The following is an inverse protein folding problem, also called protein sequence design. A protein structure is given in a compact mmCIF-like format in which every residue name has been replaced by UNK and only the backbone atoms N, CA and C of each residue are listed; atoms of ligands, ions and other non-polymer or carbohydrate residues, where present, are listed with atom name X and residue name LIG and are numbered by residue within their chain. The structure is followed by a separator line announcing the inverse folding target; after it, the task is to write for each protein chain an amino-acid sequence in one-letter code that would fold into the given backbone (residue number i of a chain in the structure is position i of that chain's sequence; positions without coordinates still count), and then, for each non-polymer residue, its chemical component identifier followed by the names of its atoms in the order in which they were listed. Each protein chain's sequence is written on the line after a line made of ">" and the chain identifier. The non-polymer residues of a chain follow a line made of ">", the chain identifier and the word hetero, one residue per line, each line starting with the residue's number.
data_IF_615009359631
#
_entry.id   IF_615009359631
#
_cell.length_a   1.000
_cell.length_b   1.000
_cell.length_c   1.000
_cell.angle_alpha   90.00
_cell.angle_beta   90.00
_cell.angle_gamma   90.00
#
_symmetry.space_group_name_H-M   'P 1'
#
loop_
_entity.id
_entity.type
_entity.pdbx_description
1 polymer ?
2 polymer ?
3 non-polymer ?
4 non-polymer ?
5 non-polymer ?
6 non-polymer ?
7 non-polymer ?
#
# COMPACT_ATOMS: atom_id res chain seq x y z
N UNK A 3 5.90 1.65 -20.06
CA UNK A 3 5.90 0.25 -19.68
C UNK A 3 4.51 -0.35 -19.55
N UNK A 4 4.41 -1.27 -18.60
CA UNK A 4 3.16 -1.91 -18.27
C UNK A 4 2.38 -1.13 -17.24
N UNK A 5 1.06 -1.11 -17.40
CA UNK A 5 0.20 -0.39 -16.47
C UNK A 5 -1.01 -1.27 -16.14
N UNK A 6 -1.41 -1.29 -14.87
CA UNK A 6 -2.47 -2.20 -14.44
C UNK A 6 -3.58 -1.41 -13.76
N UNK A 7 -4.76 -2.02 -13.72
CA UNK A 7 -5.86 -1.52 -12.91
C UNK A 7 -6.45 -2.70 -12.14
N UNK A 8 -6.65 -2.52 -10.83
CA UNK A 8 -7.12 -3.59 -9.96
C UNK A 8 -8.30 -3.12 -9.13
N UNK A 9 -9.19 -4.05 -8.87
CA UNK A 9 -10.24 -3.93 -7.88
C UNK A 9 -9.94 -4.95 -6.81
N UNK A 10 -9.78 -4.49 -5.58
CA UNK A 10 -9.51 -5.39 -4.46
C UNK A 10 -10.73 -5.43 -3.55
N UNK A 11 -11.00 -6.61 -3.02
CA UNK A 11 -12.10 -6.88 -2.10
C UNK A 11 -11.55 -7.69 -0.96
N UNK A 12 -11.91 -7.28 0.25
CA UNK A 12 -11.47 -7.90 1.49
C UNK A 12 -12.72 -8.19 2.30
N UNK A 13 -13.02 -9.46 2.49
CA UNK A 13 -14.18 -9.92 3.26
C UNK A 13 -13.71 -10.64 4.53
N UNK A 14 -14.27 -10.26 5.66
CA UNK A 14 -13.99 -10.91 6.94
C UNK A 14 -15.30 -11.51 7.43
N UNK A 15 -15.38 -12.85 7.46
CA UNK A 15 -16.56 -13.54 7.96
C UNK A 15 -16.29 -13.88 9.41
N UNK A 16 -17.05 -13.23 10.30
CA UNK A 16 -16.88 -13.34 11.74
C UNK A 16 -17.77 -14.42 12.31
N UNK A 17 -19.06 -14.43 11.97
CA UNK A 17 -19.93 -15.50 12.43
C UNK A 17 -20.98 -15.75 11.35
N UNK A 18 -22.04 -16.51 11.70
CA UNK A 18 -23.00 -16.95 10.69
C UNK A 18 -23.79 -15.80 10.09
N UNK A 19 -23.83 -14.64 10.75
CA UNK A 19 -24.55 -13.46 10.27
C UNK A 19 -23.61 -12.32 9.92
N UNK A 20 -22.74 -11.91 10.84
CA UNK A 20 -21.89 -10.75 10.59
C UNK A 20 -20.78 -11.10 9.60
N UNK A 21 -20.56 -10.21 8.63
CA UNK A 21 -19.47 -10.37 7.68
C UNK A 21 -19.17 -8.99 7.09
N UNK A 22 -17.97 -8.47 7.32
CA UNK A 22 -17.63 -7.14 6.81
C UNK A 22 -16.95 -7.26 5.46
N UNK A 23 -17.19 -6.28 4.59
CA UNK A 23 -16.55 -6.22 3.27
C UNK A 23 -15.99 -4.85 2.92
N UNK A 24 -14.76 -4.83 2.41
CA UNK A 24 -14.15 -3.61 1.92
C UNK A 24 -13.71 -3.77 0.48
N UNK A 25 -13.66 -2.66 -0.24
CA UNK A 25 -13.27 -2.72 -1.64
C UNK A 25 -12.73 -1.40 -2.11
N UNK A 26 -11.81 -1.47 -3.06
CA UNK A 26 -11.23 -0.25 -3.60
C UNK A 26 -10.68 -0.53 -4.98
N UNK A 27 -10.52 0.53 -5.75
CA UNK A 27 -9.96 0.46 -7.09
C UNK A 27 -8.63 1.19 -7.16
N UNK A 28 -7.67 0.59 -7.86
CA UNK A 28 -6.29 1.08 -7.88
C UNK A 28 -5.75 1.11 -9.30
N UNK A 29 -5.32 2.29 -9.74
CA UNK A 29 -4.52 2.42 -10.95
C UNK A 29 -3.05 2.37 -10.55
N UNK A 30 -2.39 1.26 -10.86
CA UNK A 30 -1.07 0.95 -10.31
C UNK A 30 -1.11 1.03 -8.79
N UNK A 31 -0.43 2.00 -8.19
CA UNK A 31 -0.42 2.16 -6.74
C UNK A 31 -1.28 3.32 -6.27
N UNK A 32 -1.93 4.03 -7.19
CA UNK A 32 -2.75 5.18 -6.83
C UNK A 32 -4.18 4.71 -6.64
N UNK A 33 -4.72 4.92 -5.46
CA UNK A 33 -6.12 4.61 -5.24
C UNK A 33 -6.98 5.61 -5.98
N UNK A 34 -7.79 5.09 -6.90
CA UNK A 34 -8.70 5.93 -7.66
C UNK A 34 -10.14 5.81 -7.18
N UNK A 35 -10.48 4.70 -6.52
CA UNK A 35 -11.85 4.45 -6.11
C UNK A 35 -11.93 3.83 -4.73
N UNK A 36 -13.02 4.14 -4.04
CA UNK A 36 -13.38 3.45 -2.84
C UNK A 36 -14.77 2.88 -3.00
N UNK A 37 -15.21 2.17 -1.96
CA UNK A 37 -16.53 1.54 -1.95
C UNK A 37 -17.21 1.91 -0.65
N UNK A 38 -18.30 2.67 -0.74
CA UNK A 38 -19.13 2.92 0.43
C UNK A 38 -20.03 1.73 0.66
N UNK A 39 -19.83 1.05 1.79
CA UNK A 39 -20.51 -0.22 2.05
C UNK A 39 -21.95 -0.03 2.50
N UNK A 40 -22.27 1.08 3.13
CA UNK A 40 -23.62 1.37 3.55
C UNK A 40 -24.51 1.52 2.32
N UNK A 41 -24.29 2.56 1.50
CA UNK A 41 -25.02 2.75 0.25
C UNK A 41 -24.62 1.76 -0.84
N UNK A 42 -23.48 1.12 -0.71
CA UNK A 42 -23.03 0.24 -1.77
C UNK A 42 -22.81 0.97 -3.07
N UNK A 43 -21.98 2.00 -3.02
CA UNK A 43 -21.74 2.86 -4.17
C UNK A 43 -20.24 3.04 -4.37
N UNK A 44 -19.86 3.40 -5.60
CA UNK A 44 -18.46 3.67 -5.92
C UNK A 44 -18.15 5.09 -5.51
N UNK A 45 -17.03 5.29 -4.82
CA UNK A 45 -16.56 6.60 -4.42
C UNK A 45 -15.43 6.96 -5.38
N UNK A 46 -15.61 8.08 -6.11
CA UNK A 46 -14.63 8.52 -7.11
C UNK A 46 -13.65 9.49 -6.47
N UNK A 47 -12.45 9.02 -6.12
CA UNK A 47 -11.46 9.79 -5.36
C UNK A 47 -10.81 10.92 -6.14
N UNK A 48 -10.96 10.97 -7.46
CA UNK A 48 -10.41 12.04 -8.28
C UNK A 48 -11.50 12.56 -9.21
N UNK A 49 -11.29 13.76 -9.75
CA UNK A 49 -12.24 14.29 -10.72
C UNK A 49 -12.34 13.38 -11.94
N UNK A 50 -11.21 12.83 -12.37
CA UNK A 50 -11.13 11.98 -13.55
C UNK A 50 -11.38 10.50 -13.24
N UNK A 51 -11.90 10.15 -12.07
CA UNK A 51 -12.08 8.74 -11.78
C UNK A 51 -13.18 8.10 -12.62
N UNK A 52 -14.08 8.89 -13.21
CA UNK A 52 -15.11 8.33 -14.07
C UNK A 52 -14.49 7.66 -15.29
N UNK A 53 -13.39 8.22 -15.80
CA UNK A 53 -12.61 7.54 -16.82
C UNK A 53 -13.34 7.28 -18.12
N UNK A 54 -13.97 8.31 -18.65
CA UNK A 54 -14.67 8.23 -19.93
C UNK A 54 -15.78 7.17 -19.95
N UNK A 55 -16.38 6.85 -18.81
CA UNK A 55 -17.54 5.97 -18.70
C UNK A 55 -18.77 6.79 -18.29
N UNK A 56 -19.89 6.58 -18.98
CA UNK A 56 -21.12 7.32 -18.71
C UNK A 56 -21.69 6.99 -17.31
N UNK A 57 -22.56 7.89 -16.81
CA UNK A 57 -23.19 7.63 -15.52
C UNK A 57 -24.09 6.42 -15.58
N UNK A 58 -24.72 6.17 -16.73
CA UNK A 58 -25.50 4.94 -16.85
C UNK A 58 -24.58 3.72 -16.76
N UNK A 59 -23.44 3.76 -17.44
CA UNK A 59 -22.46 2.66 -17.35
C UNK A 59 -22.02 2.42 -15.90
N UNK A 60 -21.54 3.47 -15.23
CA UNK A 60 -21.06 3.35 -13.86
C UNK A 60 -22.18 2.97 -12.88
N UNK A 61 -23.43 3.44 -13.12
CA UNK A 61 -24.54 3.05 -12.27
C UNK A 61 -24.85 1.57 -12.39
N UNK A 62 -24.81 1.03 -13.60
CA UNK A 62 -25.02 -0.39 -13.81
C UNK A 62 -23.85 -1.22 -13.25
N UNK A 63 -22.60 -0.74 -13.37
CA UNK A 63 -21.48 -1.46 -12.74
C UNK A 63 -21.66 -1.50 -11.22
N UNK A 64 -22.17 -0.41 -10.63
CA UNK A 64 -22.53 -0.42 -9.21
C UNK A 64 -23.55 -1.49 -8.92
N UNK A 65 -24.67 -1.51 -9.67
CA UNK A 65 -25.68 -2.56 -9.45
C UNK A 65 -25.10 -3.95 -9.52
N UNK A 66 -24.24 -4.19 -10.52
CA UNK A 66 -23.56 -5.47 -10.66
C UNK A 66 -22.75 -5.81 -9.41
N UNK A 67 -21.99 -4.84 -8.89
CA UNK A 67 -21.18 -5.09 -7.71
C UNK A 67 -22.04 -5.35 -6.49
N UNK A 68 -23.17 -4.65 -6.36
CA UNK A 68 -24.05 -4.89 -5.23
C UNK A 68 -24.60 -6.31 -5.26
N UNK A 69 -25.06 -6.73 -6.44
CA UNK A 69 -25.59 -8.08 -6.54
C UNK A 69 -24.49 -9.13 -6.35
N UNK A 70 -23.29 -8.87 -6.85
CA UNK A 70 -22.18 -9.81 -6.66
C UNK A 70 -21.85 -9.95 -5.18
N UNK A 71 -21.77 -8.83 -4.47
CA UNK A 71 -21.55 -8.87 -3.03
C UNK A 71 -22.66 -9.67 -2.35
N UNK A 72 -23.91 -9.38 -2.69
CA UNK A 72 -25.04 -10.09 -2.07
C UNK A 72 -24.89 -11.60 -2.25
N UNK A 73 -24.75 -12.05 -3.50
CA UNK A 73 -24.69 -13.48 -3.77
C UNK A 73 -23.47 -14.15 -3.18
N UNK A 74 -22.30 -13.52 -3.32
CA UNK A 74 -21.07 -14.12 -2.79
C UNK A 74 -21.16 -14.32 -1.29
N UNK A 75 -21.61 -13.30 -0.57
CA UNK A 75 -21.77 -13.44 0.86
C UNK A 75 -22.78 -14.51 1.20
N UNK A 76 -23.90 -14.54 0.46
CA UNK A 76 -24.95 -15.52 0.72
C UNK A 76 -24.40 -16.95 0.62
N UNK A 77 -23.69 -17.25 -0.46
CA UNK A 77 -23.24 -18.62 -0.68
C UNK A 77 -22.12 -19.01 0.28
N UNK A 78 -21.19 -18.09 0.56
CA UNK A 78 -20.11 -18.43 1.47
C UNK A 78 -20.64 -18.65 2.88
N UNK A 79 -21.57 -17.81 3.34
CA UNK A 79 -22.11 -18.00 4.68
C UNK A 79 -22.99 -19.24 4.73
N UNK A 80 -23.61 -19.61 3.62
CA UNK A 80 -24.35 -20.86 3.56
C UNK A 80 -23.40 -22.03 3.80
N UNK A 81 -22.29 -22.09 3.07
CA UNK A 81 -21.38 -23.24 3.20
C UNK A 81 -20.63 -23.25 4.52
N UNK A 82 -20.38 -22.07 5.09
CA UNK A 82 -19.56 -21.95 6.28
C UNK A 82 -20.33 -22.20 7.56
N UNK A 83 -21.61 -21.84 7.61
CA UNK A 83 -22.38 -22.12 8.82
C UNK A 83 -22.46 -23.62 9.06
N UNK A 84 -22.08 -24.43 8.07
CA UNK A 84 -22.04 -25.87 8.27
C UNK A 84 -20.95 -26.28 9.25
N UNK A 85 -19.88 -25.49 9.40
CA UNK A 85 -18.91 -25.71 10.48
C UNK A 85 -18.59 -24.34 11.07
N UNK A 86 -19.22 -24.04 12.20
CA UNK A 86 -18.89 -22.83 12.93
C UNK A 86 -17.45 -22.77 13.43
N UNK A 87 -16.67 -23.85 13.32
CA UNK A 87 -15.33 -23.85 13.88
C UNK A 87 -14.42 -22.98 13.06
N UNK A 88 -14.69 -22.90 11.75
CA UNK A 88 -13.82 -22.13 10.88
C UNK A 88 -13.82 -20.65 11.22
N UNK A 89 -14.99 -20.10 11.55
CA UNK A 89 -15.10 -18.68 11.83
C UNK A 89 -14.08 -18.31 12.90
N UNK A 90 -13.43 -17.17 12.78
CA UNK A 90 -13.54 -16.21 11.69
C UNK A 90 -12.59 -16.54 10.56
N UNK A 91 -12.86 -16.06 9.34
CA UNK A 91 -11.91 -16.27 8.26
C UNK A 91 -11.96 -15.09 7.31
N UNK A 92 -11.01 -15.08 6.39
CA UNK A 92 -10.83 -13.97 5.49
C UNK A 92 -10.76 -14.42 4.04
N UNK A 93 -11.38 -13.64 3.18
CA UNK A 93 -11.28 -13.87 1.75
C UNK A 93 -10.84 -12.58 1.08
N UNK A 94 -9.87 -12.68 0.18
CA UNK A 94 -9.35 -11.54 -0.56
C UNK A 94 -9.44 -11.82 -2.04
N UNK A 95 -9.96 -10.86 -2.80
CA UNK A 95 -10.13 -10.97 -4.24
C UNK A 95 -9.39 -9.80 -4.86
N UNK A 96 -8.44 -10.08 -5.77
CA UNK A 96 -7.77 -9.05 -6.57
C UNK A 96 -8.16 -9.33 -8.01
N UNK A 97 -8.95 -8.44 -8.59
CA UNK A 97 -9.35 -8.57 -9.97
C UNK A 97 -8.82 -7.39 -10.78
N UNK A 98 -8.84 -7.55 -12.08
CA UNK A 98 -8.44 -6.41 -12.89
C UNK A 98 -7.64 -6.83 -14.11
N UNK A 99 -6.80 -5.94 -14.62
CA UNK A 99 -6.10 -6.19 -15.88
C UNK A 99 -4.76 -5.45 -15.93
N UNK A 100 -3.98 -5.81 -16.92
CA UNK A 100 -2.68 -5.19 -17.13
C UNK A 100 -2.42 -5.08 -18.63
N UNK A 101 -2.11 -3.86 -19.06
CA UNK A 101 -1.68 -3.56 -20.42
C UNK A 101 -0.17 -3.65 -20.55
N UNK A 102 0.27 -4.55 -21.42
CA UNK A 102 1.68 -4.77 -21.66
C UNK A 102 2.23 -3.85 -22.72
N UNK A 103 3.54 -3.92 -22.86
CA UNK A 103 4.22 -3.17 -23.87
C UNK A 103 3.70 -3.63 -25.23
N UNK A 104 3.05 -2.71 -25.94
CA UNK A 104 2.48 -3.00 -27.22
C UNK A 104 0.98 -3.00 -27.26
N UNK A 105 0.34 -2.87 -26.09
CA UNK A 105 -1.10 -2.81 -26.02
C UNK A 105 -1.78 -4.14 -25.78
N UNK A 106 -1.04 -5.18 -25.48
CA UNK A 106 -1.69 -6.47 -25.23
C UNK A 106 -2.23 -6.53 -23.81
N UNK A 107 -3.51 -6.85 -23.62
CA UNK A 107 -4.05 -6.94 -22.26
C UNK A 107 -3.99 -8.38 -21.72
N UNK A 108 -3.88 -8.44 -20.41
CA UNK A 108 -3.97 -9.68 -19.66
C UNK A 108 -4.76 -9.43 -18.38
N UNK A 109 -5.78 -10.25 -18.16
CA UNK A 109 -6.68 -10.09 -17.04
C UNK A 109 -6.34 -11.03 -15.89
N UNK A 110 -6.56 -10.56 -14.66
CA UNK A 110 -6.39 -11.33 -13.45
C UNK A 110 -7.68 -11.41 -12.67
N UNK A 111 -7.87 -12.56 -12.04
CA UNK A 111 -8.89 -12.71 -11.00
C UNK A 111 -8.35 -13.73 -10.03
N UNK A 112 -7.77 -13.27 -8.92
CA UNK A 112 -7.13 -14.13 -7.92
C UNK A 112 -7.83 -14.03 -6.58
N UNK A 113 -7.98 -15.19 -5.92
CA UNK A 113 -8.67 -15.31 -4.65
C UNK A 113 -7.77 -16.00 -3.62
N UNK A 114 -7.66 -15.39 -2.44
CA UNK A 114 -6.93 -15.98 -1.33
C UNK A 114 -7.87 -16.22 -0.16
N UNK A 115 -7.63 -17.31 0.56
CA UNK A 115 -8.40 -17.71 1.72
C UNK A 115 -7.48 -17.69 2.94
N UNK A 116 -7.76 -16.80 3.89
CA UNK A 116 -6.92 -16.67 5.07
C UNK A 116 -5.47 -16.36 4.71
N UNK A 117 -5.27 -15.41 3.79
CA UNK A 117 -3.93 -14.99 3.41
C UNK A 117 -3.12 -15.98 2.60
N UNK A 118 -3.71 -17.12 2.23
CA UNK A 118 -3.07 -18.12 1.39
C UNK A 118 -3.81 -18.25 0.07
N UNK A 119 -3.07 -18.43 -1.02
CA UNK A 119 -3.67 -18.52 -2.35
C UNK A 119 -4.67 -19.66 -2.42
N UNK A 120 -5.92 -19.32 -2.74
CA UNK A 120 -6.96 -20.32 -2.88
C UNK A 120 -7.14 -20.74 -4.34
N UNK A 121 -7.46 -19.78 -5.23
CA UNK A 121 -7.71 -20.17 -6.62
C UNK A 121 -7.47 -18.99 -7.54
N UNK A 122 -7.43 -19.28 -8.85
CA UNK A 122 -7.17 -18.27 -9.86
C UNK A 122 -8.06 -18.49 -11.07
N UNK A 123 -8.22 -17.46 -11.89
CA UNK A 123 -8.94 -17.55 -13.16
C UNK A 123 -7.89 -17.43 -14.27
N UNK A 124 -7.38 -18.56 -14.73
CA UNK A 124 -6.32 -18.61 -15.72
C UNK A 124 -6.92 -18.89 -17.08
N UNK A 125 -6.52 -18.12 -18.09
CA UNK A 125 -7.10 -18.23 -19.44
C UNK A 125 -8.61 -18.10 -19.39
N UNK A 126 -9.34 -19.21 -19.42
CA UNK A 126 -10.79 -19.15 -19.34
C UNK A 126 -11.39 -20.10 -18.32
N UNK A 127 -10.59 -20.59 -17.36
CA UNK A 127 -11.08 -21.61 -16.42
C UNK A 127 -10.53 -21.35 -15.02
N UNK A 128 -11.26 -21.85 -14.06
CA UNK A 128 -10.87 -21.75 -12.66
C UNK A 128 -9.83 -22.81 -12.34
N UNK A 129 -8.64 -22.36 -11.97
CA UNK A 129 -7.51 -23.21 -11.61
C UNK A 129 -7.29 -23.12 -10.10
N UNK A 130 -7.42 -24.22 -9.38
CA UNK A 130 -7.16 -24.21 -7.93
C UNK A 130 -5.68 -24.08 -7.61
N UNK A 131 -5.39 -23.50 -6.45
CA UNK A 131 -3.98 -23.31 -6.16
C UNK A 131 -3.39 -24.55 -5.50
N UNK A 132 -2.16 -24.89 -5.86
CA UNK A 132 -1.43 -25.96 -5.14
C UNK A 132 -1.16 -25.47 -3.72
N UNK A 133 -1.61 -26.26 -2.74
CA UNK A 133 -1.51 -25.81 -1.36
C UNK A 133 -2.81 -26.06 -0.66
N UNK A 134 -3.81 -25.22 -0.94
CA UNK A 134 -5.16 -25.51 -0.52
C UNK A 134 -5.63 -26.73 -1.29
N UNK A 135 -5.99 -27.79 -0.59
CA UNK A 135 -6.33 -28.95 -1.35
C UNK A 135 -7.81 -29.12 -1.52
N UNK A 136 -8.47 -29.56 -0.44
CA UNK A 136 -9.89 -29.89 -0.50
C UNK A 136 -10.70 -28.64 -0.81
N UNK A 137 -10.42 -27.53 -0.10
CA UNK A 137 -11.25 -26.34 -0.25
C UNK A 137 -11.05 -25.72 -1.63
N UNK A 138 -9.82 -25.71 -2.11
CA UNK A 138 -9.59 -25.13 -3.43
C UNK A 138 -10.33 -25.94 -4.50
N UNK A 139 -10.20 -27.27 -4.45
CA UNK A 139 -10.89 -28.15 -5.41
C UNK A 139 -12.42 -28.07 -5.30
N UNK A 140 -12.97 -27.95 -4.09
CA UNK A 140 -14.41 -27.85 -3.92
C UNK A 140 -14.94 -26.52 -4.49
N UNK A 141 -14.26 -25.41 -4.19
CA UNK A 141 -14.68 -24.11 -4.71
C UNK A 141 -14.54 -24.09 -6.23
N UNK A 142 -13.50 -24.73 -6.76
CA UNK A 142 -13.37 -24.81 -8.21
C UNK A 142 -14.46 -25.65 -8.85
N UNK A 143 -14.82 -26.77 -8.22
CA UNK A 143 -15.89 -27.59 -8.76
C UNK A 143 -17.21 -26.81 -8.75
N UNK A 144 -17.47 -26.05 -7.70
CA UNK A 144 -18.69 -25.26 -7.66
C UNK A 144 -18.70 -24.18 -8.73
N UNK A 145 -17.53 -23.55 -8.97
CA UNK A 145 -17.49 -22.42 -9.90
C UNK A 145 -17.52 -22.89 -11.35
N UNK A 146 -16.78 -23.97 -11.67
CA UNK A 146 -16.62 -24.41 -13.05
C UNK A 146 -17.91 -24.97 -13.61
N UNK A 147 -18.85 -25.37 -12.75
CA UNK A 147 -20.07 -26.00 -13.27
C UNK A 147 -21.36 -25.35 -12.76
N UNK A 148 -21.53 -25.22 -11.46
CA UNK A 148 -22.80 -24.72 -10.91
C UNK A 148 -23.00 -23.24 -11.20
N UNK A 149 -22.15 -22.40 -10.60
CA UNK A 149 -22.25 -20.95 -10.74
C UNK A 149 -21.67 -20.54 -12.08
N UNK A 150 -22.43 -20.84 -13.10
CA UNK A 150 -22.07 -20.39 -14.42
C UNK A 150 -22.90 -19.17 -14.78
N UNK A 151 -22.37 -18.39 -15.71
CA UNK A 151 -22.80 -17.04 -15.91
C UNK A 151 -21.98 -16.10 -15.09
N UNK A 152 -21.48 -16.59 -13.97
CA UNK A 152 -20.51 -15.83 -13.23
C UNK A 152 -19.16 -15.88 -13.93
N UNK A 153 -18.85 -17.03 -14.54
CA UNK A 153 -17.57 -17.17 -15.22
C UNK A 153 -17.51 -16.28 -16.46
N UNK A 154 -18.57 -16.28 -17.27
CA UNK A 154 -18.60 -15.43 -18.46
C UNK A 154 -18.50 -13.95 -18.08
N UNK A 155 -19.15 -13.57 -16.98
CA UNK A 155 -19.10 -12.19 -16.53
C UNK A 155 -17.68 -11.82 -16.08
N UNK A 156 -17.01 -12.71 -15.34
CA UNK A 156 -15.64 -12.45 -14.94
C UNK A 156 -14.74 -12.28 -16.16
N UNK A 157 -14.92 -13.14 -17.17
CA UNK A 157 -14.10 -13.03 -18.37
C UNK A 157 -14.30 -11.68 -19.04
N UNK A 158 -15.55 -11.30 -19.28
CA UNK A 158 -15.79 -10.02 -19.97
C UNK A 158 -15.40 -8.82 -19.13
N UNK A 159 -15.43 -8.93 -17.80
CA UNK A 159 -15.01 -7.80 -16.99
C UNK A 159 -13.51 -7.63 -17.07
N UNK A 160 -12.75 -8.71 -16.85
CA UNK A 160 -11.31 -8.57 -16.76
C UNK A 160 -10.64 -8.52 -18.12
N UNK A 161 -11.33 -8.94 -19.18
CA UNK A 161 -10.72 -9.00 -20.50
C UNK A 161 -11.24 -7.96 -21.48
N UNK A 162 -12.43 -7.41 -21.27
CA UNK A 162 -13.01 -6.42 -22.17
C UNK A 162 -13.25 -5.08 -21.50
N UNK A 163 -14.02 -5.07 -20.41
CA UNK A 163 -14.37 -3.81 -19.79
C UNK A 163 -13.18 -3.21 -19.06
N UNK A 164 -12.38 -4.05 -18.40
CA UNK A 164 -11.27 -3.52 -17.63
C UNK A 164 -10.28 -2.78 -18.50
N UNK A 165 -9.82 -3.29 -19.65
CA UNK A 165 -8.86 -2.51 -20.42
C UNK A 165 -9.45 -1.23 -21.03
N UNK A 166 -10.71 -1.25 -21.46
CA UNK A 166 -11.31 0.00 -21.94
C UNK A 166 -11.32 1.03 -20.85
N UNK A 167 -11.75 0.63 -19.64
CA UNK A 167 -11.80 1.58 -18.55
C UNK A 167 -10.42 2.04 -18.13
N UNK A 168 -9.43 1.16 -18.20
CA UNK A 168 -8.08 1.56 -17.82
C UNK A 168 -7.56 2.63 -18.77
N UNK A 169 -7.75 2.44 -20.07
CA UNK A 169 -7.31 3.45 -21.02
C UNK A 169 -8.14 4.73 -20.90
N UNK A 170 -9.42 4.60 -20.62
CA UNK A 170 -10.23 5.78 -20.34
C UNK A 170 -9.75 6.53 -19.13
N UNK A 171 -9.33 5.82 -18.10
CA UNK A 171 -8.79 6.45 -16.90
C UNK A 171 -7.47 7.13 -17.20
N UNK A 172 -6.59 6.45 -17.93
CA UNK A 172 -5.29 7.03 -18.27
C UNK A 172 -5.46 8.28 -19.11
N UNK A 173 -6.46 8.29 -19.98
CA UNK A 173 -6.64 9.49 -20.77
C UNK A 173 -7.29 10.59 -19.93
N UNK A 174 -8.23 10.22 -19.07
CA UNK A 174 -8.91 11.22 -18.27
C UNK A 174 -7.97 11.85 -17.25
N UNK A 175 -7.05 11.08 -16.67
CA UNK A 175 -6.14 11.65 -15.68
C UNK A 175 -4.71 11.79 -16.18
N UNK A 176 -4.54 12.27 -17.42
CA UNK A 176 -3.19 12.35 -17.98
C UNK A 176 -2.31 13.33 -17.24
N UNK A 177 -2.87 14.42 -16.74
CA UNK A 177 -2.06 15.43 -16.07
C UNK A 177 -1.66 15.01 -14.65
N UNK A 178 -2.31 14.01 -14.08
CA UNK A 178 -1.93 13.56 -12.76
C UNK A 178 -1.05 12.32 -12.80
N UNK A 179 -1.29 11.42 -13.75
CA UNK A 179 -0.46 10.22 -13.80
C UNK A 179 0.91 10.51 -14.39
N UNK A 180 0.98 11.43 -15.34
CA UNK A 180 2.25 11.81 -15.90
C UNK A 180 2.95 12.89 -15.14
N UNK A 181 2.52 13.16 -13.90
CA UNK A 181 3.10 14.26 -13.15
C UNK A 181 4.50 13.87 -12.67
N UNK A 182 5.28 14.92 -12.38
CA UNK A 182 6.66 14.76 -11.86
C UNK A 182 6.80 15.75 -10.70
N UNK A 183 7.03 15.25 -9.48
CA UNK A 183 7.12 16.04 -8.25
C UNK A 183 8.53 15.96 -7.69
N UNK A 184 9.16 17.13 -7.52
CA UNK A 184 10.58 17.17 -7.08
C UNK A 184 10.71 16.81 -5.60
N UNK A 185 11.68 15.97 -5.23
CA UNK A 185 11.92 15.60 -3.83
C UNK A 185 12.68 16.71 -3.11
N UNK A 186 12.54 16.69 -1.79
CA UNK A 186 13.34 17.49 -0.89
C UNK A 186 14.24 16.54 -0.13
N UNK A 187 15.51 16.86 -0.05
CA UNK A 187 16.48 16.01 0.64
C UNK A 187 17.04 16.77 1.83
N UNK A 188 17.40 16.01 2.86
CA UNK A 188 18.06 16.65 3.98
C UNK A 188 18.88 15.60 4.70
N UNK A 189 19.91 16.07 5.34
CA UNK A 189 20.84 15.20 6.03
C UNK A 189 20.56 15.26 7.52
N UNK A 190 20.92 14.20 8.22
CA UNK A 190 20.76 14.17 9.67
C UNK A 190 21.72 13.13 10.20
N UNK A 191 21.85 13.06 11.52
CA UNK A 191 22.72 12.09 12.16
C UNK A 191 21.88 11.15 13.00
N UNK A 192 21.93 9.87 12.66
CA UNK A 192 21.21 8.86 13.40
C UNK A 192 21.97 8.41 14.63
N UNK A 193 21.45 7.36 15.27
CA UNK A 193 22.14 6.84 16.46
C UNK A 193 23.51 6.30 16.11
N UNK A 194 24.47 6.50 17.03
CA UNK A 194 25.87 6.10 16.84
C UNK A 194 25.99 4.59 16.69
N UNK A 195 26.54 4.08 15.58
CA UNK A 195 26.71 2.60 15.44
C UNK A 195 27.74 2.04 16.40
N UNK A 196 28.55 2.90 17.00
CA UNK A 196 29.57 2.49 17.94
C UNK A 196 30.33 3.69 18.45
N UNK A 197 31.14 3.46 19.48
CA UNK A 197 31.98 4.54 20.00
C UNK A 197 32.96 5.01 18.94
N UNK A 198 32.97 6.33 18.70
CA UNK A 198 33.79 6.91 17.65
C UNK A 198 33.20 6.77 16.27
N UNK A 199 32.36 5.78 16.06
CA UNK A 199 31.72 5.61 14.79
C UNK A 199 30.50 6.52 14.71
N UNK A 200 30.22 6.96 13.48
CA UNK A 200 29.23 7.99 13.22
C UNK A 200 28.23 7.51 12.18
N UNK A 201 26.96 7.88 12.37
CA UNK A 201 25.86 7.46 11.50
C UNK A 201 25.34 8.66 10.70
N UNK A 202 25.53 8.63 9.39
CA UNK A 202 24.99 9.62 8.47
C UNK A 202 23.67 9.12 7.86
N UNK A 203 22.68 9.98 7.78
CA UNK A 203 21.35 9.64 7.27
C UNK A 203 20.97 10.66 6.22
N UNK A 204 20.42 10.16 5.12
CA UNK A 204 20.01 11.01 4.01
C UNK A 204 18.53 10.75 3.75
N UNK A 205 17.70 11.79 3.86
CA UNK A 205 16.26 11.66 3.68
C UNK A 205 15.87 12.30 2.36
N UNK A 206 15.08 11.58 1.56
CA UNK A 206 14.58 12.09 0.29
C UNK A 206 13.09 11.87 0.32
N UNK A 207 12.32 12.95 0.48
CA UNK A 207 10.88 12.82 0.65
C UNK A 207 10.13 13.68 -0.35
N UNK A 208 8.90 13.27 -0.62
CA UNK A 208 7.99 14.06 -1.45
C UNK A 208 8.21 13.97 -2.93
N UNK A 209 8.61 12.82 -3.46
CA UNK A 209 8.87 12.68 -4.87
C UNK A 209 7.87 11.72 -5.50
N UNK A 210 7.45 12.05 -6.73
CA UNK A 210 6.68 11.19 -7.60
C UNK A 210 7.15 11.45 -9.02
N UNK A 211 7.32 10.41 -9.87
CA UNK A 211 7.04 8.98 -9.67
C UNK A 211 7.94 8.33 -8.63
N UNK A 212 7.61 7.10 -8.30
CA UNK A 212 8.23 6.32 -7.24
C UNK A 212 9.71 5.97 -7.47
N UNK A 213 10.14 5.58 -8.67
CA UNK A 213 11.56 5.22 -8.85
C UNK A 213 12.49 6.36 -8.49
N UNK A 214 13.58 6.05 -7.79
CA UNK A 214 14.50 7.07 -7.32
C UNK A 214 15.86 6.44 -7.07
N UNK A 215 16.90 7.24 -7.13
CA UNK A 215 18.26 6.77 -6.90
C UNK A 215 18.89 7.62 -5.81
N UNK A 216 19.31 6.97 -4.73
CA UNK A 216 19.91 7.65 -3.60
C UNK A 216 21.16 6.89 -3.23
N UNK A 217 22.27 7.61 -3.04
CA UNK A 217 23.52 6.98 -2.66
C UNK A 217 24.40 7.94 -1.87
N UNK A 218 25.17 7.36 -0.98
CA UNK A 218 26.25 8.10 -0.36
C UNK A 218 27.51 7.93 -1.17
N UNK A 219 28.17 9.05 -1.48
CA UNK A 219 29.28 9.05 -2.41
C UNK A 219 30.44 9.93 -1.92
N UNK A 220 31.65 9.55 -2.31
CA UNK A 220 32.87 10.35 -2.15
C UNK A 220 33.25 10.84 -3.53
N UNK A 221 32.75 12.01 -3.90
CA UNK A 221 32.93 12.51 -5.25
C UNK A 221 32.17 11.68 -6.26
N UNK A 222 32.90 10.87 -7.04
CA UNK A 222 32.24 9.99 -7.99
C UNK A 222 32.15 8.56 -7.50
N UNK A 223 32.95 8.16 -6.51
CA UNK A 223 32.90 6.80 -5.98
C UNK A 223 31.79 6.66 -4.95
N UNK A 224 30.73 5.95 -5.30
CA UNK A 224 29.67 5.72 -4.37
C UNK A 224 30.09 4.71 -3.31
N UNK A 225 29.78 5.02 -2.06
CA UNK A 225 30.03 4.07 -0.98
C UNK A 225 29.14 2.86 -1.13
N UNK A 226 29.70 1.69 -0.86
CA UNK A 226 28.95 0.46 -0.97
C UNK A 226 28.35 0.04 0.36
N UNK A 227 28.75 0.72 1.42
CA UNK A 227 28.20 0.35 2.70
C UNK A 227 26.88 1.01 2.98
N UNK A 228 26.43 1.92 2.11
CA UNK A 228 25.20 2.62 2.40
C UNK A 228 24.01 1.68 2.29
N UNK A 229 23.14 1.76 3.29
CA UNK A 229 21.96 0.92 3.43
C UNK A 229 20.76 1.75 2.99
N UNK A 230 20.17 1.36 1.86
CA UNK A 230 18.96 1.99 1.35
C UNK A 230 17.74 1.42 2.06
N UNK A 231 16.89 2.29 2.61
CA UNK A 231 15.65 1.85 3.24
C UNK A 231 14.60 1.53 2.19
N UNK A 232 13.36 1.36 2.67
CA UNK A 232 12.22 1.10 1.79
C UNK A 232 11.65 2.41 1.28
N UNK A 233 11.14 2.39 0.05
CA UNK A 233 10.39 3.53 -0.47
C UNK A 233 9.00 3.45 0.13
N UNK A 234 8.71 4.33 1.09
CA UNK A 234 7.52 4.42 1.93
C UNK A 234 6.56 5.49 1.41
N UNK A 235 5.26 5.39 1.64
CA UNK A 235 4.32 6.36 1.09
C UNK A 235 4.11 7.59 1.97
N UNK A 236 3.87 8.70 1.31
CA UNK A 236 3.36 9.88 1.96
C UNK A 236 1.89 10.00 1.57
N UNK A 237 1.18 10.81 2.34
CA UNK A 237 -0.16 11.19 1.93
C UNK A 237 -0.04 12.09 0.70
N UNK A 238 -1.10 12.14 -0.10
CA UNK A 238 -1.15 12.95 -1.32
C UNK A 238 -0.11 12.45 -2.34
N UNK A 239 0.08 11.15 -2.43
CA UNK A 239 0.82 10.63 -3.56
C UNK A 239 2.25 11.06 -3.78
N UNK A 240 3.07 10.96 -2.75
CA UNK A 240 4.48 11.16 -2.85
C UNK A 240 5.12 10.03 -2.08
N UNK A 241 6.46 9.96 -2.13
CA UNK A 241 7.21 8.85 -1.56
C UNK A 241 8.40 9.36 -0.76
N UNK A 242 8.90 8.51 0.11
CA UNK A 242 9.97 8.82 1.04
C UNK A 242 10.98 7.70 1.00
N UNK A 243 12.26 8.05 1.17
CA UNK A 243 13.36 7.10 1.15
C UNK A 243 14.45 7.59 2.11
N UNK A 244 15.13 6.65 2.75
CA UNK A 244 16.17 6.97 3.71
C UNK A 244 17.38 6.13 3.37
N UNK A 245 18.53 6.76 3.18
CA UNK A 245 19.77 6.05 2.89
C UNK A 245 20.73 6.37 4.01
N UNK A 246 21.17 5.35 4.73
CA UNK A 246 22.05 5.55 5.87
C UNK A 246 23.46 5.02 5.58
N UNK A 247 24.40 5.44 6.42
CA UNK A 247 25.79 4.98 6.32
C UNK A 247 26.51 5.24 7.64
N UNK A 248 27.28 4.26 8.11
CA UNK A 248 28.13 4.48 9.28
C UNK A 248 29.59 4.59 8.85
N UNK A 249 30.31 5.53 9.45
CA UNK A 249 31.63 5.89 8.97
C UNK A 249 32.51 6.22 10.16
N UNK A 250 33.81 6.15 9.94
CA UNK A 250 34.72 6.54 10.99
C UNK A 250 34.67 8.05 11.14
N UNK A 251 34.59 8.48 12.40
CA UNK A 251 34.63 9.89 12.69
C UNK A 251 35.97 10.44 12.21
N UNK A 252 35.97 11.30 11.20
CA UNK A 252 37.19 11.75 10.55
C UNK A 252 37.19 11.45 9.08
N UNK A 253 36.52 10.36 8.70
CA UNK A 253 36.27 10.02 7.32
C UNK A 253 34.92 10.55 6.84
N UNK A 254 34.16 11.22 7.71
CA UNK A 254 32.85 11.73 7.30
C UNK A 254 32.96 12.99 6.45
N UNK A 255 33.98 13.81 6.65
CA UNK A 255 34.16 15.00 5.82
C UNK A 255 34.47 14.61 4.38
N UNK A 256 33.83 15.31 3.43
CA UNK A 256 33.96 14.99 2.02
C UNK A 256 32.88 14.11 1.46
N UNK A 257 32.19 13.35 2.31
CA UNK A 257 31.08 12.54 1.84
C UNK A 257 29.88 13.41 1.52
N UNK A 258 29.06 12.92 0.59
CA UNK A 258 27.86 13.63 0.21
C UNK A 258 26.79 12.59 -0.08
N UNK A 259 25.58 13.08 -0.22
CA UNK A 259 24.41 12.29 -0.58
C UNK A 259 23.93 12.77 -1.95
N UNK A 260 23.86 11.85 -2.92
CA UNK A 260 23.38 12.17 -4.26
C UNK A 260 22.02 11.52 -4.52
N UNK A 261 21.10 12.28 -5.10
CA UNK A 261 19.73 11.88 -5.40
C UNK A 261 19.47 12.15 -6.88
N UNK A 262 19.11 11.10 -7.61
CA UNK A 262 18.71 11.20 -9.01
C UNK A 262 17.26 10.81 -9.09
N UNK A 263 16.49 11.64 -9.78
CA UNK A 263 15.07 11.44 -9.95
C UNK A 263 14.68 12.00 -11.30
N UNK A 264 13.61 11.45 -11.89
CA UNK A 264 13.19 11.91 -13.21
C UNK A 264 12.77 13.37 -13.19
N UNK A 265 12.22 13.83 -12.05
CA UNK A 265 11.73 15.20 -11.94
C UNK A 265 12.85 16.24 -11.87
N UNK A 266 14.06 15.78 -11.55
CA UNK A 266 15.18 16.73 -11.34
C UNK A 266 15.69 17.19 -12.72
N UNK A 267 15.12 16.64 -13.78
CA UNK A 267 15.47 17.08 -15.16
C UNK A 267 17.00 17.21 -15.30
N UNK A 268 17.76 16.20 -14.89
CA UNK A 268 19.22 16.24 -15.12
C UNK A 268 19.99 16.67 -13.90
N UNK A 269 19.91 17.96 -13.52
CA UNK A 269 20.75 18.41 -12.42
C UNK A 269 20.33 17.68 -11.13
N UNK A 270 21.16 16.72 -10.66
CA UNK A 270 20.84 15.91 -9.48
C UNK A 270 20.96 16.73 -8.21
N UNK A 271 20.43 16.17 -7.11
CA UNK A 271 20.54 16.78 -5.78
C UNK A 271 21.78 16.22 -5.08
N UNK A 272 22.65 17.11 -4.61
CA UNK A 272 23.87 16.70 -3.91
C UNK A 272 23.91 17.47 -2.60
N UNK A 273 24.06 16.74 -1.49
CA UNK A 273 24.08 17.31 -0.15
C UNK A 273 25.31 16.82 0.59
N UNK A 274 26.26 17.72 0.84
CA UNK A 274 27.50 17.34 1.50
C UNK A 274 27.33 17.33 3.01
N UNK A 275 27.89 16.31 3.64
CA UNK A 275 27.83 16.22 5.08
C UNK A 275 28.76 17.29 5.62
N UNK A 276 28.22 18.15 6.47
CA UNK A 276 28.96 19.22 7.09
C UNK A 276 29.25 18.91 8.55
N UNK A 277 28.26 18.39 9.27
CA UNK A 277 28.40 18.11 10.68
C UNK A 277 28.63 19.38 11.47
N UNK A 278 29.72 19.42 12.22
CA UNK A 278 30.08 20.60 13.02
C UNK A 278 31.34 21.26 12.49
N UNK A 279 31.45 21.27 11.15
CA UNK A 279 32.59 21.81 10.43
C UNK A 279 32.40 23.25 10.00
N UNK A 280 31.17 23.75 9.89
CA UNK A 280 30.90 25.10 9.41
C UNK A 280 30.74 25.99 10.64
N UNK A 281 31.54 27.08 10.79
CA UNK A 281 31.37 27.96 11.96
C UNK A 281 30.01 28.65 12.05
N UNK B 1 -6.15 -24.33 6.61
CA UNK B 1 -4.92 -23.56 6.96
C UNK B 1 -5.11 -22.06 6.92
N UNK B 2 -4.22 -21.35 7.61
CA UNK B 2 -4.28 -19.90 7.68
C UNK B 2 -2.89 -19.41 8.03
N UNK B 3 -2.52 -18.34 7.41
CA UNK B 3 -1.24 -17.70 7.61
C UNK B 3 -1.44 -16.50 8.52
N UNK B 4 -0.50 -16.26 9.42
CA UNK B 4 -0.56 -15.09 10.28
C UNK B 4 0.75 -14.36 10.19
N UNK B 5 0.69 -13.09 9.80
CA UNK B 5 1.87 -12.30 9.54
C UNK B 5 1.91 -11.11 10.50
N UNK B 6 3.07 -10.91 11.14
CA UNK B 6 3.23 -9.84 12.10
C UNK B 6 3.34 -8.50 11.37
N UNK B 7 2.66 -7.46 11.86
CA UNK B 7 2.76 -6.16 11.19
C UNK B 7 4.14 -5.57 11.38
N UNK B 8 4.54 -4.80 10.38
CA UNK B 8 5.78 -4.06 10.34
C UNK B 8 5.43 -2.58 10.44
N UNK B 9 5.92 -1.91 11.50
CA UNK B 9 5.57 -0.53 11.81
C UNK B 9 6.76 0.37 11.47
N UNK B 10 6.53 1.42 10.65
CA UNK B 10 7.55 2.41 10.31
C UNK B 10 7.02 3.81 10.50
N UNK B 11 7.67 4.59 11.38
CA UNK B 11 7.23 5.95 11.68
C UNK B 11 8.21 6.97 11.09
N UNK B 12 7.69 7.92 10.31
CA UNK B 12 8.55 8.91 9.66
C UNK B 12 7.75 10.18 9.40
N UNK B 13 8.44 11.30 9.34
CA UNK B 13 7.79 12.58 9.09
C UNK B 13 7.86 12.92 7.59
N UNK B 14 6.84 13.64 7.13
CA UNK B 14 6.78 14.06 5.72
C UNK B 14 7.88 15.06 5.37
N UNK B 15 8.14 16.00 6.28
CA UNK B 15 9.13 17.05 6.11
C UNK B 15 10.18 16.90 7.20
N UNK B 16 11.31 17.61 7.12
CA UNK B 16 12.24 17.61 8.25
C UNK B 16 11.56 18.10 9.52
N UNK B 17 11.99 17.57 10.66
CA UNK B 17 11.42 17.92 11.95
C UNK B 17 11.77 19.36 12.31
N UNK B 18 11.33 20.32 11.49
CA UNK B 18 11.59 21.73 11.80
C UNK B 18 10.84 22.04 13.08
N UNK B 19 11.58 22.08 14.17
CA UNK B 19 10.96 22.22 15.48
C UNK B 19 10.19 23.53 15.60
N UNK B 20 8.88 23.48 15.40
CA UNK B 20 8.01 24.65 15.46
C UNK B 20 7.17 24.88 14.22
N UNK B 21 7.52 24.26 13.10
CA UNK B 21 6.80 24.39 11.83
C UNK B 21 5.86 23.21 11.64
N UNK B 22 4.79 23.46 10.89
CA UNK B 22 3.81 22.41 10.63
C UNK B 22 4.47 21.25 9.86
N UNK B 23 3.96 20.05 10.07
CA UNK B 23 4.53 18.85 9.46
C UNK B 23 3.48 17.74 9.51
N UNK B 24 3.82 16.57 8.94
CA UNK B 24 2.96 15.40 8.98
C UNK B 24 3.73 14.21 9.52
N UNK B 25 3.11 13.48 10.44
CA UNK B 25 3.69 12.27 11.00
C UNK B 25 2.96 11.07 10.41
N UNK B 26 3.76 10.15 9.86
CA UNK B 26 3.19 8.98 9.17
C UNK B 26 3.62 7.66 9.81
N UNK B 27 2.67 6.80 10.14
CA UNK B 27 2.90 5.43 10.62
C UNK B 27 2.45 4.49 9.50
N UNK B 28 3.40 3.80 8.88
CA UNK B 28 3.13 2.83 7.82
C UNK B 28 3.13 1.45 8.45
N UNK B 29 1.98 0.77 8.42
CA UNK B 29 1.80 -0.56 9.02
C UNK B 29 1.58 -1.53 7.87
N UNK B 30 2.56 -2.39 7.61
CA UNK B 30 2.56 -3.21 6.41
C UNK B 30 2.84 -4.68 6.73
N UNK B 31 2.47 -5.56 5.81
CA UNK B 31 2.86 -6.94 5.87
C UNK B 31 2.18 -7.77 6.94
N UNK B 32 0.97 -7.39 7.35
CA UNK B 32 0.27 -8.10 8.40
C UNK B 32 -0.91 -8.87 7.84
N UNK B 33 -1.29 -9.90 8.58
CA UNK B 33 -2.44 -10.72 8.24
C UNK B 33 -2.82 -11.52 9.49
N UNK B 34 -4.11 -11.62 9.86
CA UNK B 34 -5.31 -11.10 9.16
C UNK B 34 -5.48 -9.62 9.25
N UNK B 35 -6.60 -9.12 8.71
CA UNK B 35 -6.79 -7.68 8.47
C UNK B 35 -7.09 -6.88 9.72
N UNK B 36 -7.72 -7.47 10.70
CA UNK B 36 -8.10 -6.70 11.88
C UNK B 36 -6.86 -6.23 12.65
N UNK B 37 -6.66 -4.90 12.73
CA UNK B 37 -5.52 -4.31 13.45
C UNK B 37 -6.00 -3.04 14.14
N UNK B 38 -5.28 -2.65 15.20
CA UNK B 38 -5.60 -1.41 15.92
C UNK B 38 -4.37 -0.52 15.92
N UNK B 39 -4.41 0.59 15.18
CA UNK B 39 -3.29 1.51 15.04
C UNK B 39 -3.68 2.85 15.65
N UNK B 40 -2.81 3.39 16.51
CA UNK B 40 -3.02 4.70 17.13
C UNK B 40 -1.75 5.52 17.10
N UNK B 41 -1.90 6.79 16.79
CA UNK B 41 -0.80 7.72 16.88
C UNK B 41 -0.85 8.39 18.25
N UNK B 42 0.26 8.33 18.98
CA UNK B 42 0.35 8.81 20.35
C UNK B 42 1.26 10.04 20.37
N UNK B 43 0.81 11.09 21.04
CA UNK B 43 1.61 12.26 21.38
C UNK B 43 1.79 12.26 22.89
N UNK B 44 3.02 12.05 23.37
CA UNK B 44 3.32 12.02 24.81
C UNK B 44 2.53 10.95 25.59
N UNK B 45 2.00 9.93 24.92
CA UNK B 45 1.30 8.82 25.56
C UNK B 45 -0.17 8.73 25.26
N UNK B 46 -0.84 9.87 25.05
CA UNK B 46 -2.28 9.88 24.79
C UNK B 46 -2.55 9.73 23.30
N UNK B 47 -3.69 9.13 22.97
CA UNK B 47 -4.06 8.89 21.58
C UNK B 47 -4.48 10.21 20.92
N UNK B 48 -3.99 10.43 19.69
CA UNK B 48 -4.35 11.62 18.90
C UNK B 48 -5.68 11.36 18.18
N UNK B 49 -6.63 12.29 18.38
CA UNK B 49 -7.98 12.10 17.83
C UNK B 49 -8.01 12.38 16.35
N UNK B 50 -7.47 13.52 15.93
CA UNK B 50 -7.50 13.91 14.52
C UNK B 50 -6.46 13.10 13.74
N UNK B 51 -6.77 11.81 13.48
CA UNK B 51 -5.85 10.96 12.71
C UNK B 51 -6.59 10.39 11.50
N UNK B 52 -5.86 10.25 10.38
CA UNK B 52 -6.44 9.73 9.14
C UNK B 52 -5.62 8.58 8.60
N UNK B 53 -6.25 7.76 7.77
CA UNK B 53 -5.58 6.57 7.29
C UNK B 53 -6.06 6.19 5.91
N UNK B 54 -5.15 5.59 5.14
CA UNK B 54 -5.52 5.12 3.82
C UNK B 54 -6.52 3.97 3.92
N UNK B 55 -7.23 3.73 2.81
CA UNK B 55 -8.11 2.57 2.74
C UNK B 55 -7.27 1.30 2.77
N UNK B 56 -7.85 0.24 3.34
CA UNK B 56 -7.09 -0.99 3.52
C UNK B 56 -6.73 -1.55 2.17
N UNK B 57 -5.53 -2.09 2.08
CA UNK B 57 -5.08 -2.66 0.83
C UNK B 57 -4.11 -3.78 1.15
N UNK B 58 -3.88 -4.66 0.18
CA UNK B 58 -2.97 -5.77 0.38
C UNK B 58 -1.93 -5.89 -0.74
N UNK B 59 -0.80 -6.49 -0.41
CA UNK B 59 0.30 -6.64 -1.33
C UNK B 59 0.09 -7.88 -2.22
N UNK B 60 1.16 -8.39 -2.84
CA UNK B 60 1.01 -9.56 -3.69
C UNK B 60 0.90 -10.85 -2.90
N UNK B 61 1.56 -10.93 -1.72
CA UNK B 61 1.46 -12.08 -0.82
C UNK B 61 0.18 -12.05 0.01
N UNK B 62 -0.73 -11.12 -0.32
CA UNK B 62 -2.01 -10.90 0.32
C UNK B 62 -1.90 -10.30 1.72
N UNK B 63 -0.73 -9.81 2.12
CA UNK B 63 -0.57 -9.16 3.41
C UNK B 63 -1.00 -7.70 3.35
N UNK B 64 -1.64 -7.24 4.40
CA UNK B 64 -2.26 -5.93 4.32
C UNK B 64 -1.30 -4.81 4.67
N UNK B 65 -1.60 -3.59 4.18
CA UNK B 65 -0.85 -2.39 4.54
C UNK B 65 -1.78 -1.18 4.61
N UNK B 66 -1.45 -0.29 5.55
CA UNK B 66 -2.18 0.93 5.87
C UNK B 66 -1.20 2.06 6.10
N UNK B 67 -1.65 3.28 5.86
CA UNK B 67 -0.85 4.47 6.12
C UNK B 67 -1.67 5.37 7.04
N UNK B 68 -1.33 5.43 8.31
CA UNK B 68 -1.93 6.42 9.20
C UNK B 68 -1.08 7.69 9.17
N UNK B 69 -1.72 8.87 9.22
CA UNK B 69 -0.98 10.12 9.15
C UNK B 69 -1.75 11.23 9.85
N UNK B 70 -1.00 12.12 10.46
CA UNK B 70 -1.59 13.26 11.15
C UNK B 70 -0.75 14.53 10.98
N UNK B 71 -1.41 15.69 10.95
CA UNK B 71 -0.68 16.96 10.92
C UNK B 71 -0.27 17.30 12.34
N UNK B 72 0.98 17.74 12.50
CA UNK B 72 1.48 18.02 13.84
C UNK B 72 2.56 19.09 13.78
N UNK B 73 2.73 19.77 14.91
CA UNK B 73 3.81 20.73 15.05
C UNK B 73 4.78 20.21 16.11
N UNK B 74 5.96 19.73 15.73
CA UNK B 74 6.88 19.11 16.70
C UNK B 74 7.48 20.16 17.61
N UNK B 75 7.66 19.79 18.88
CA UNK B 75 8.32 20.65 19.86
C UNK B 75 9.28 19.84 20.71
N UNK B 76 10.30 20.53 21.25
CA UNK B 76 11.35 19.84 21.97
C UNK B 76 10.77 19.05 23.14
N UNK B 77 9.66 19.51 23.69
CA UNK B 77 9.08 18.84 24.84
C UNK B 77 8.29 17.58 24.47
N UNK B 78 7.87 17.43 23.20
CA UNK B 78 6.96 16.35 22.80
C UNK B 78 7.68 15.15 22.22
N UNK B 79 7.13 13.97 22.52
CA UNK B 79 7.55 12.71 21.94
C UNK B 79 6.34 12.09 21.24
N UNK B 80 6.57 11.52 20.07
CA UNK B 80 5.49 10.94 19.29
C UNK B 80 5.77 9.46 19.02
N UNK B 81 4.70 8.67 18.88
CA UNK B 81 4.84 7.23 18.68
C UNK B 81 3.65 6.68 17.92
N UNK B 82 3.80 5.44 17.50
CA UNK B 82 2.75 4.68 16.82
C UNK B 82 2.58 3.37 17.57
N UNK B 83 1.36 3.07 17.99
CA UNK B 83 1.09 1.86 18.77
C UNK B 83 0.14 0.98 17.98
N UNK B 84 0.57 -0.22 17.62
CA UNK B 84 -0.33 -1.13 16.91
C UNK B 84 -0.56 -2.37 17.76
N UNK B 85 -1.80 -2.88 17.67
CA UNK B 85 -2.15 -4.15 18.34
C UNK B 85 -2.73 -5.09 17.28
N UNK B 86 -2.20 -6.30 17.18
CA UNK B 86 -2.59 -7.27 16.21
C UNK B 86 -2.61 -8.61 16.92
N UNK B 87 -3.24 -9.60 16.28
CA UNK B 87 -3.32 -10.91 16.90
C UNK B 87 -1.94 -11.53 17.07
N UNK B 88 -1.00 -11.16 16.19
CA UNK B 88 0.36 -11.67 16.24
C UNK B 88 1.21 -10.96 17.26
N UNK B 89 0.60 -10.09 18.07
CA UNK B 89 1.28 -9.32 19.12
C UNK B 89 0.58 -9.62 20.43
N UNK B 90 1.34 -10.17 21.39
CA UNK B 90 0.80 -10.46 22.72
C UNK B 90 0.38 -9.18 23.42
N UNK B 91 1.33 -8.26 23.46
CA UNK B 91 1.07 -6.93 24.04
C UNK B 91 1.25 -5.93 22.89
N UNK B 92 0.62 -4.75 22.93
CA UNK B 92 0.69 -3.77 21.83
C UNK B 92 2.13 -3.35 21.62
N UNK B 93 2.49 -3.21 20.36
CA UNK B 93 3.84 -2.79 19.97
C UNK B 93 3.82 -1.30 19.72
N UNK B 94 4.77 -0.58 20.33
CA UNK B 94 4.89 0.86 20.20
C UNK B 94 6.24 1.18 19.59
N UNK B 95 6.22 1.99 18.53
CA UNK B 95 7.44 2.47 17.88
C UNK B 95 7.45 3.98 18.04
N UNK B 96 8.47 4.51 18.71
CA UNK B 96 8.55 5.95 18.91
C UNK B 96 9.16 6.61 17.68
N UNK B 97 8.79 7.87 17.45
CA UNK B 97 9.27 8.65 16.30
C UNK B 97 10.55 9.38 16.69
N UNK B 98 11.68 8.96 16.13
CA UNK B 98 12.97 9.62 16.30
C UNK B 98 13.08 10.87 15.45
N UNK B 99 13.70 11.93 16.00
CA UNK B 99 13.86 13.19 15.25
C UNK B 99 14.66 12.97 13.96
N UNK B 100 15.88 12.40 14.06
CA UNK B 100 16.69 12.07 12.89
C UNK B 100 16.75 13.24 11.93
X LIG C 1 -21.21 -11.84 15.55
X LIG C 1 -21.47 -11.61 17.05
X LIG C 1 -22.16 -10.26 17.19
X LIG C 1 -21.13 -9.21 16.81
X LIG C 1 -20.66 -9.47 15.37
X LIG C 1 -19.41 -8.71 15.00
X LIG C 1 -21.69 -13.41 18.75
X LIG C 1 -20.27 -13.09 19.19
X LIG C 1 -22.19 -12.67 17.72
X LIG C 1 -22.61 -10.09 18.51
X LIG C 1 -21.73 -7.94 17.04
X LIG C 1 -20.33 -10.83 15.10
X LIG C 1 -18.41 -8.98 15.96
X LIG C 1 -22.33 -14.29 19.28
X LIG D 1 -16.00 -4.56 -2.91
X LIG D 1 -16.38 -3.73 -4.18
X LIG D 1 -15.16 -3.08 -4.90
X LIG D 1 -15.00 -1.08 -6.33
X LIG D 1 -15.57 -0.18 -7.45
X LIG D 1 -14.55 0.77 -8.04
X LIG D 1 -13.89 0.22 -9.28
X LIG D 1 -14.90 0.07 -10.41
X LIG D 1 -14.95 1.31 -11.32
X LIG D 1 -15.19 0.92 -12.80
X LIG D 1 -15.13 -0.60 -13.01
X LIG D 1 -14.44 -1.03 -14.32
X LIG D 1 -13.37 -2.12 -14.06
X LIG D 1 -13.75 -3.51 -14.55
X LIG D 1 -13.90 -4.52 -13.43
X LIG D 1 -12.63 -5.32 -13.21
X LIG D 1 -12.97 -6.65 -12.52
X LIG D 1 -13.96 -6.52 -11.35
X LIG D 1 -14.44 -7.84 -10.73
X LIG D 1 -15.63 -7.70 -9.78
X LIG D 1 -17.05 -4.63 -1.95
X LIG D 1 -17.19 -4.51 -5.05
X LIG D 1 -15.51 -2.40 -6.11
X LIG D 1 -14.10 -0.61 -5.69
X LIG E 1 -1.51 4.29 0.88
X LIG E 1 -1.33 5.55 0.03
X LIG E 1 -0.82 5.17 -1.36
X LIG E 1 0.41 4.30 -1.36
X LIG E 1 -0.49 6.40 -2.05
X LIG E 1 -0.24 6.14 -3.44
X LIG E 1 0.89 7.11 -3.86
X LIG E 1 0.96 7.35 -5.69
X LIG E 1 1.75 8.58 -6.07
X LIG E 1 -0.33 7.77 -6.33
X LIG E 1 1.56 6.10 -6.33
X LIG E 1 0.19 3.07 -0.46
X LIG E 1 -0.28 3.41 0.94
X LIG F 1 -4.88 8.16 1.78
X LIG F 1 -5.62 8.79 2.63
X LIG F 1 -5.35 7.17 1.12
X LIG F 1 -3.39 8.54 1.59
X LIG F 1 -3.02 9.25 0.28
X LIG F 1 -1.94 8.94 -0.36
X LIG F 1 -3.79 10.16 -0.12
X LIG G 1 -3.34 18.20 1.94
X LIG G 1 -4.08 19.10 2.45
X LIG G 1 -3.66 17.72 0.81
X LIG G 1 -2.07 17.70 2.68
X LIG G 1 -1.87 16.21 2.97
X LIG G 1 -0.78 15.81 3.49
X LIG G 1 -2.76 15.37 2.69
X LIG H 1 -16.45 -15.66 -8.96
X LIG H 1 -16.80 -14.99 -7.60
X LIG H 1 -15.72 -15.24 -6.54
X LIG H 1 -14.78 -16.41 -6.93
X LIG H 1 -14.33 -17.24 -5.71
X LIG H 1 -15.39 -17.23 -4.59
X LIG H 1 -14.80 -16.71 -3.26
X LIG H 1 -13.98 -17.82 -2.55
X LIG H 1 -14.90 -18.91 -1.99
X LIG H 1 -14.83 -19.93 -0.83
X LIG H 1 -13.91 -19.42 0.31
X LIG H 1 -14.72 -19.22 1.61
X LIG H 1 -15.81 -20.31 1.76
X LIG H 1 -15.28 -21.53 2.54
X LIG H 1 -15.21 -21.24 4.05
X LIG H 1 -16.06 -22.25 4.86
X LIG H 1 -16.86 -23.22 3.94
X LIG H 1 -16.31 -24.67 4.02
X LIG H 1 -16.65 -27.15 3.70
X LIG H 1 -17.31 -27.92 4.91
X LIG H 1 -17.27 -30.07 6.00
X LIG H 1 -16.42 -29.72 7.24
X LIG H 1 -17.02 -30.22 8.48
X LIG H 1 -18.45 -29.94 8.68
X LIG H 1 -19.21 -30.37 7.49
X LIG H 1 -20.69 -29.98 7.64
X LIG H 1 -19.40 -29.95 10.92
X LIG H 1 -20.26 -30.86 11.82
X LIG H 1 -20.78 -30.12 12.99
X LIG H 1 -19.72 -29.41 13.74
X LIG H 1 -18.87 -28.54 12.79
X LIG H 1 -17.72 -27.90 13.61
X LIG H 1 -22.72 -30.65 14.26
X LIG H 1 -23.61 -31.89 14.33
X LIG H 1 -25.01 -31.51 14.58
X LIG H 1 -25.53 -30.75 13.45
X LIG H 1 -24.65 -29.60 12.98
X LIG H 1 -24.79 -29.55 11.40
X LIG H 1 -24.80 -28.06 10.83
X LIG H 1 -24.38 -28.12 9.34
X LIG H 1 -26.57 -26.37 11.39
X LIG H 1 -27.28 -25.58 10.28
X LIG H 1 -27.50 -24.14 10.53
X LIG H 1 -26.36 -23.46 11.16
X LIG H 1 -25.87 -24.30 12.33
X LIG H 1 -24.81 -23.48 13.14
X LIG H 1 -24.56 -24.05 14.56
X LIG H 1 -24.14 -22.95 15.56
X LIG H 1 -26.98 -20.96 10.97
X LIG H 1 -27.46 -19.66 11.67
X LIG H 1 -27.52 -26.66 12.52
X LIG H 1 -28.06 -30.54 13.09
X LIG H 1 -27.98 -31.51 11.89
X LIG H 1 -22.66 -30.01 15.61
X LIG H 1 -16.93 -27.86 2.33
X LIG H 1 -16.90 -26.89 1.12
X LIG H 1 -18.04 -26.65 0.44
X LIG H 1 -18.08 -25.70 -0.78
X LIG H 1 -16.92 -24.67 -0.81
X LIG H 1 -17.24 -23.38 0.01
X LIG H 1 -17.86 -22.24 -0.85
X LIG H 1 -17.58 -22.41 -2.36
X LIG H 1 -17.96 -21.15 -3.18
X LIG H 1 -19.00 -20.26 -2.46
X LIG H 1 -19.35 -19.02 -3.31
X LIG H 1 -18.81 -19.14 -4.77
X LIG H 1 -19.52 -18.14 -5.72
X LIG H 1 -20.87 -17.67 -5.16
X LIG H 1 -21.48 -16.50 -5.97
X LIG H 1 -20.51 -16.00 -7.07
X LIG H 1 -17.19 -25.78 3.63
X LIG H 1 -26.82 -22.19 11.76
X LIG H 1 -26.85 -30.18 13.84
X LIG H 1 -15.21 -24.89 4.38
X LIG H 1 -16.82 -29.27 4.89
X LIG H 1 -18.75 -29.81 6.21
X LIG H 1 -21.35 -31.01 8.35
X LIG H 1 -18.87 -30.76 9.84
X LIG H 1 -18.30 -29.36 11.68
X LIG H 1 -18.00 -26.52 13.74
X LIG H 1 -18.90 -30.37 14.36
X LIG H 1 -21.41 -31.10 13.90
X LIG H 1 -23.20 -29.65 13.28
X LIG H 1 -25.07 -29.19 8.73
X LIG H 1 -26.20 -27.68 10.81
X LIG H 1 -25.41 -25.64 11.93
X LIG H 1 -23.42 -23.57 16.60
X LIG H 1 -25.77 -24.61 15.00
X LIG H 1 -23.59 -23.47 12.45
X LIG H 1 -26.76 -20.94 9.80
X LIG H 1 -27.76 -23.52 9.29
X LIG H 1 -28.77 -26.58 12.35
X LIG H 1 -27.07 -27.01 13.65
X LIG H 1 -23.73 -30.27 10.82
X LIG H 1 -29.11 -30.08 13.42
X LIG H 1 -25.78 -32.67 14.72
X LIG H 1 -22.20 -30.68 16.58
X LIG H 1 -23.06 -28.83 15.78
X LIG H 1 -21.36 -31.33 11.08
X LIG H 1 -16.30 -29.68 9.57
X LIG H 1 -15.13 -30.26 7.09
X LIG H 1 -15.93 -28.82 2.14
#
# INVERSE_FOLDING_TARGET
>A
SQEHVSFHVIQIFSFVNQSWARGQGSGWLDELQTHGWDSESGTIIFLHQWSKGQFSNEELSDLELLFRFYLFGLTREIQDHASQDYSKYPFEVQVKAGCELHSGGSPEGFFQVAFNGLDLLSFQQTTWVPSPGCGSLAQSVCHLLNHQYEGVTETVYNLIRSTCPRFLLGLLDAGKMYVHRQVRPEAWLSSGPSPGPGRLQLVCHVSGFYPKPVWVMWMRGEQEQQGTQLGDILPNANGTWYLRATLDVADGEAAGLSCRVKHSSLEGQDIILYWRGSLVP
>B
AAIQRTPKIQVYSRHPAENGKSNFLNCYVSGFHPSDIEVDLLKNGERIEKVEHSDLSFSKDWSFYLLYYTEFTPTEKDEYACRVNHVTLSQPKIVKWDRDM
>C hetero
1 NAG C1 C2 C3 C4 C5 C6 C7 C8 N2 O3 O4 O5 O6 O7
>D hetero
1 A1CB5 C02 C03 C05 C07 C08 C09 C10 C11 C12 C13 C14 C15 C16 C17 C18 C19 C20 C21 C22 C23 O01 O04 O06 O24
>E hetero
1 KZF C3' C2' C1' C6' N C1 C2 S O1 O2 O3 C5' C4'
>F hetero
1 MLA C1 O1A O1B C2 C3 O3A O3B
>G hetero
1 MLA C1 O1A O1B C2 C3 O3A O3B
>H hetero
1 A1CB4 C01 C02 C03 C04 C05 C06 C07 C08 C09 C10 C11 C12 C13 C14 C15 C16 C17 C18 C21 C22 C24 C25 C26 C27 C28 C30 C33 C34 C35 C36 C37 C39 C43 C44 C45 C46 C47 C49 C50 C51 C54 C55 C56 C57 C58 C60 C61 C62 C67 C69 C71 C76 C78 C80 C86 C87 C88 C89 C90 C91 C92 C93 C94 C95 C96 C97 C98 C99 CA0 CA1 N20 N66 N75 O19 O23 O29 O31 O32 O38 O40 O41 O42 O48 O52 O53 O59 O63 O64 O65 O68 O70 O72 O73 O74 O77 O79 O81 O82 O83 O84 O85 OA2
#
